data_IF_007165802310
#
_entry.id   IF_007165802310
#
_cell.length_a   1.000
_cell.length_b   1.000
_cell.length_c   1.000
_cell.angle_alpha   90.00
_cell.angle_beta   90.00
_cell.angle_gamma   90.00
#
_symmetry.space_group_name_H-M   'P 1'
#
loop_
_entity.id
_entity.type
_entity.pdbx_description
1 polymer ?
#
# COMPACT_ATOMS: atom_id res chain seq x y z
N UNK A 1 20.87 -4.19 12.84
CA UNK A 1 21.12 -3.86 11.50
C UNK A 1 21.44 -2.39 11.55
N UNK A 2 23.03 -2.03 11.11
CA UNK A 2 23.55 -0.86 11.33
C UNK A 2 23.24 -0.23 10.06
N UNK A 3 22.27 1.04 9.81
CA UNK A 3 22.38 1.45 8.40
C UNK A 3 23.02 3.10 8.34
N UNK A 4 23.83 3.56 8.12
CA UNK A 4 24.19 4.88 7.26
C UNK A 4 24.92 5.11 6.49
N UNK A 5 23.93 5.63 6.05
CA UNK A 5 23.68 6.16 4.85
C UNK A 5 24.98 7.65 4.73
N UNK A 6 25.79 7.77 5.23
CA UNK A 6 26.73 8.89 4.67
C UNK A 6 27.52 9.28 3.36
N UNK A 7 26.89 9.78 2.68
CA UNK A 7 27.76 10.67 1.73
C UNK A 7 27.88 12.11 2.43
N UNK A 8 29.17 12.97 2.40
CA UNK A 8 29.63 13.76 2.56
C UNK A 8 29.19 14.92 1.39
N UNK A 9 28.63 16.30 2.02
CA UNK A 9 28.19 16.84 1.26
C UNK A 9 28.85 17.55 0.61
N UNK A 10 29.93 17.10 -0.78
CA UNK A 10 30.46 17.76 -1.65
C UNK A 10 29.93 19.11 -2.66
N UNK A 11 30.23 20.02 -2.02
CA UNK A 11 29.55 21.74 -2.75
C UNK A 11 27.46 21.68 -2.29
N UNK A 12 27.45 22.22 -1.21
CA UNK A 12 26.10 22.25 -1.04
C UNK A 12 26.19 23.70 -1.83
N UNK A 13 24.72 23.17 -2.58
CA UNK A 13 24.26 24.23 -3.18
C UNK A 13 22.21 24.77 -3.18
N UNK A 14 22.00 25.80 -3.49
CA UNK A 14 20.50 25.32 -3.39
C UNK A 14 19.71 24.57 -4.20
N UNK A 15 20.00 24.28 -5.54
CA UNK A 15 19.73 23.65 -6.52
C UNK A 15 20.29 22.48 -7.20
N UNK A 16 21.10 22.10 -5.47
CA UNK A 16 21.18 20.34 -6.00
C UNK A 16 20.38 19.10 -5.68
N UNK A 17 20.34 18.99 -7.13
CA UNK A 17 19.14 17.71 -7.33
C UNK A 17 19.40 16.19 -6.88
N UNK A 18 18.97 15.78 -5.95
CA UNK A 18 19.21 14.03 -5.68
C UNK A 18 18.72 13.29 -6.92
N UNK A 19 19.71 13.26 -7.81
CA UNK A 19 19.34 12.39 -9.07
C UNK A 19 19.84 11.17 -9.21
N UNK A 20 20.22 10.43 -8.60
CA UNK A 20 20.39 8.90 -8.03
C UNK A 20 19.16 8.38 -6.51
N UNK A 21 18.94 9.17 -6.51
CA UNK A 21 18.10 8.93 -4.93
C UNK A 21 19.37 8.37 -3.88
N UNK A 22 20.41 8.86 -3.48
CA UNK A 22 21.58 7.82 -2.88
C UNK A 22 21.77 8.88 -1.54
N UNK A 23 21.33 10.13 -1.66
CA UNK A 23 21.36 11.15 -0.55
C UNK A 23 20.13 11.07 0.57
N UNK A 24 20.25 9.93 1.18
CA UNK A 24 18.93 9.53 2.33
C UNK A 24 20.07 8.96 3.17
N UNK A 25 19.83 9.46 4.37
CA UNK A 25 20.74 9.24 6.13
C UNK A 25 19.48 7.82 6.24
N UNK A 26 19.59 6.64 5.51
CA UNK A 26 19.18 5.53 6.06
C UNK A 26 19.58 4.60 7.10
N UNK A 27 18.89 5.20 8.46
CA UNK A 27 18.92 4.45 9.44
C UNK A 27 17.69 3.95 9.85
N UNK A 28 17.55 2.59 9.99
CA UNK A 28 16.22 1.75 10.35
C UNK A 28 16.27 1.47 11.68
N UNK A 29 16.04 2.22 12.75
CA UNK A 29 15.81 2.18 13.58
C UNK A 29 15.08 0.80 14.48
N UNK A 30 15.40 0.39 15.72
CA UNK A 30 14.78 -1.03 16.11
C UNK A 30 13.46 -0.76 16.08
N UNK A 31 12.72 -1.65 16.29
CA UNK A 31 10.97 -1.17 16.55
C UNK A 31 10.79 -0.63 18.02
N UNK A 32 10.73 0.66 17.71
CA UNK A 32 10.42 1.56 18.92
C UNK A 32 9.98 1.06 20.19
N UNK A 33 8.83 0.65 19.97
CA UNK A 33 7.89 -0.34 20.91
C UNK A 33 7.83 -1.99 20.80
N UNK A 34 7.31 -2.57 21.56
CA UNK A 34 6.84 -3.99 20.94
C UNK A 34 5.59 -4.14 20.58
N UNK A 35 5.36 -5.18 19.80
CA UNK A 35 3.92 -4.90 19.08
C UNK A 35 2.68 -5.53 19.94
N UNK A 36 1.58 -4.81 20.15
CA UNK A 36 0.47 -5.11 20.74
C UNK A 36 -0.56 -6.14 20.57
N UNK A 37 -0.78 -6.89 21.02
CA UNK A 37 -2.33 -8.00 20.42
C UNK A 37 -3.14 -7.85 21.05
N UNK A 38 -4.05 -7.61 20.59
CA UNK A 38 -5.72 -7.30 20.60
C UNK A 38 -6.39 -9.17 20.91
N UNK A 39 -7.34 -8.76 21.59
CA UNK A 39 -7.90 -9.89 21.45
C UNK A 39 -8.96 -10.65 20.15
N UNK A 40 -8.86 -11.78 19.96
CA UNK A 40 -8.88 -12.26 18.66
C UNK A 40 -10.68 -11.89 17.77
N UNK A 41 -11.24 -11.04 18.81
CA UNK A 41 -12.52 -10.33 18.22
C UNK A 41 -12.30 -9.01 17.96
N UNK A 42 -10.81 -8.38 17.76
CA UNK A 42 -10.70 -7.29 17.28
C UNK A 42 -9.71 -7.13 16.16
N UNK A 43 -9.62 -6.10 14.85
CA UNK A 43 -9.06 -6.37 14.20
C UNK A 43 -8.84 -5.10 13.75
N UNK A 44 -7.68 -4.28 13.92
CA UNK A 44 -7.31 -2.83 13.54
C UNK A 44 -6.31 -2.57 12.04
N UNK A 45 -7.13 -2.12 11.29
CA UNK A 45 -6.42 -2.17 9.59
C UNK A 45 -5.84 -0.39 9.83
N UNK A 46 -5.11 0.07 9.11
CA UNK A 46 -4.59 1.06 8.70
C UNK A 46 -5.11 0.78 7.35
N UNK A 47 -4.86 2.10 6.72
CA UNK A 47 -4.97 2.46 5.05
C UNK A 47 -4.35 3.10 5.05
N UNK A 48 -3.24 3.23 4.07
CA UNK A 48 -1.95 4.40 3.83
C UNK A 48 -1.62 4.65 2.02
N UNK A 49 -1.96 5.77 1.72
CA UNK A 49 -1.59 5.96 0.66
C UNK A 49 -0.01 6.86 1.22
N UNK A 50 0.96 6.00 0.22
CA UNK A 50 2.44 6.03 0.88
C UNK A 50 3.14 7.15 -0.44
N UNK A 51 2.02 7.59 -1.07
CA UNK A 51 2.88 8.58 -2.54
C UNK A 51 3.97 8.57 -2.86
N UNK A 52 5.03 6.97 -3.51
CA UNK A 52 5.83 6.73 -3.76
C UNK A 52 5.93 6.79 -5.59
N UNK A 53 6.09 7.71 -6.03
CA UNK A 53 5.73 8.38 -7.34
C UNK A 53 7.24 7.83 -8.07
N UNK A 54 7.48 7.34 -8.85
CA UNK A 54 8.44 7.04 -9.84
C UNK A 54 9.43 8.45 -10.09
N UNK A 55 10.45 7.81 -9.24
CA UNK A 55 11.95 8.94 -9.71
C UNK A 55 12.42 9.57 -10.96
N UNK A 56 11.93 8.58 -12.26
CA UNK A 56 12.02 9.10 -13.26
C UNK A 56 10.98 10.67 -13.71
N UNK A 57 10.05 10.67 -12.76
CA UNK A 57 8.93 12.02 -13.10
C UNK A 57 9.33 12.79 -11.85
N UNK A 58 9.75 11.83 -10.42
CA UNK A 58 9.36 12.91 -9.29
C UNK A 58 10.66 12.50 -8.03
N UNK A 59 11.17 14.08 -7.52
CA UNK A 59 11.98 14.03 -7.10
C UNK A 59 11.76 14.40 -5.86
N UNK A 60 10.99 14.07 -4.83
CA UNK A 60 10.32 14.35 -3.77
C UNK A 60 9.94 13.61 -2.44
N UNK A 61 11.48 13.36 -2.30
CA UNK A 61 12.02 12.43 -0.98
C UNK A 61 11.35 11.43 -0.50
N UNK A 62 11.23 10.32 -2.00
CA UNK A 62 9.81 9.14 -1.79
C UNK A 62 10.74 8.16 -1.20
N UNK A 63 11.78 7.96 -0.89
CA UNK A 63 13.03 7.17 -0.19
C UNK A 63 13.18 7.26 1.34
N UNK A 64 13.30 8.83 1.63
CA UNK A 64 13.26 9.49 2.68
C UNK A 64 12.11 9.32 3.73
N UNK A 65 10.94 9.77 2.87
CA UNK A 65 9.62 9.28 3.69
C UNK A 65 8.99 7.77 3.61
N UNK A 66 9.87 7.00 2.64
CA UNK A 66 9.41 5.40 2.56
C UNK A 66 10.22 4.72 3.60
N UNK A 67 11.57 5.38 3.38
CA UNK A 67 12.27 4.65 4.83
C UNK A 67 11.38 5.32 6.01
N UNK A 68 11.14 6.07 6.44
CA UNK A 68 10.86 6.53 8.14
C UNK A 68 8.93 6.24 8.11
N UNK A 69 8.21 5.40 7.21
CA UNK A 69 6.67 5.17 7.55
C UNK A 69 6.46 4.34 8.33
N UNK A 70 6.94 3.38 8.62
CA UNK A 70 6.51 2.22 8.53
C UNK A 70 7.00 2.18 10.45
N UNK A 71 8.16 2.38 10.85
CA UNK A 71 8.24 2.87 12.34
C UNK A 71 7.54 3.80 12.92
N UNK A 72 7.30 4.94 11.93
CA UNK A 72 6.40 6.01 12.50
C UNK A 72 4.59 5.46 13.08
N UNK A 73 4.11 4.68 11.91
CA UNK A 73 3.55 3.99 12.19
C UNK A 73 3.50 2.84 13.53
N UNK A 74 3.66 2.03 13.47
CA UNK A 74 3.87 1.05 14.66
C UNK A 74 4.24 1.70 15.71
N UNK A 75 5.16 2.51 15.84
CA UNK A 75 5.73 3.63 16.95
C UNK A 75 4.29 4.09 17.51
N UNK A 76 3.12 4.44 16.42
CA UNK A 76 2.09 5.40 16.83
C UNK A 76 0.55 4.22 17.13
N UNK A 77 1.25 3.34 16.60
CA UNK A 77 -0.44 1.89 16.17
C UNK A 77 0.44 0.69 16.64
N UNK A 78 1.03 0.20 18.33
CA UNK A 78 1.41 -1.09 17.76
C UNK A 78 1.01 -2.30 17.61
N UNK A 79 -0.59 -2.06 17.97
CA UNK A 79 -1.70 -2.65 17.86
C UNK A 79 -2.27 -3.05 16.85
N UNK A 80 -1.67 -2.34 15.62
CA UNK A 80 -2.22 -3.01 13.87
C UNK A 80 -2.16 -4.20 14.06
N UNK A 81 -3.12 -4.44 13.07
CA UNK A 81 -3.33 -6.28 12.97
C UNK A 81 -2.61 -6.51 11.23
N UNK A 82 -3.39 -5.59 10.53
CA UNK A 82 -3.21 -5.41 8.83
C UNK A 82 -2.98 -3.65 8.54
N UNK A 83 -1.70 -3.37 7.16
CA UNK A 83 -2.04 -2.61 6.90
C UNK A 83 -1.95 -2.54 5.18
N UNK A 84 -2.66 -1.65 4.81
CA UNK A 84 -3.09 -1.55 3.51
C UNK A 84 -2.64 -0.52 2.66
N UNK A 85 -1.34 -0.54 1.45
CA UNK A 85 -0.57 0.46 1.21
C UNK A 85 -0.88 0.66 -0.03
N UNK A 86 -1.37 2.07 -0.62
CA UNK A 86 -1.38 2.68 -1.57
C UNK A 86 -0.08 3.73 -2.15
N UNK A 87 0.05 3.55 -3.53
CA UNK A 87 0.72 4.02 -3.89
C UNK A 87 2.60 3.36 -3.99
N UNK A 88 2.49 2.38 -3.55
CA UNK A 88 4.06 2.04 -3.29
C UNK A 88 4.82 1.11 -4.50
N UNK A 89 4.37 2.07 -5.43
CA UNK A 89 4.88 1.50 -6.43
C UNK A 89 6.83 1.08 -7.42
N UNK A 90 7.77 0.98 -6.21
CA UNK A 90 8.50 0.84 -6.10
C UNK A 90 9.07 0.25 -5.25
N UNK A 91 8.77 0.20 -4.34
CA UNK A 91 8.93 -1.08 -3.19
C UNK A 91 9.30 -0.69 -2.43
N UNK A 92 9.27 0.69 -1.92
CA UNK A 92 9.32 1.56 -0.47
C UNK A 92 11.10 2.02 -0.41
N UNK A 93 11.08 2.33 0.60
CA UNK A 93 12.87 2.21 1.01
C UNK A 93 13.82 2.76 0.40
N UNK A 94 14.97 2.12 0.35
CA UNK A 94 15.93 1.69 -0.99
C UNK A 94 15.53 0.46 -1.90
N UNK A 95 14.23 -0.03 -2.01
CA UNK A 95 13.72 -0.75 -2.60
C UNK A 95 13.74 0.21 -4.34
N UNK A 96 13.54 -0.44 -5.00
CA UNK A 96 13.70 0.30 -6.69
C UNK A 96 14.09 -0.42 -8.23
N UNK A 97 12.84 -0.58 -8.78
CA UNK A 97 13.31 -0.71 -10.49
C UNK A 97 14.23 0.13 -11.27
N UNK A 98 15.34 0.20 -10.41
CA UNK A 98 16.69 0.77 -10.99
C UNK A 98 17.32 -0.45 -11.51
N UNK A 99 17.25 -0.32 -12.78
CA UNK A 99 18.10 -1.20 -13.70
C UNK A 99 19.90 -1.21 -13.17
N UNK A 100 20.33 0.05 -13.20
CA UNK A 100 21.80 0.11 -12.55
C UNK A 100 21.79 -0.09 -11.47
N UNK A 101 20.94 -0.49 -10.16
CA UNK A 101 21.57 -0.06 -8.58
C UNK A 101 21.44 -1.86 -8.34
N UNK A 102 22.94 -1.97 -8.20
CA UNK A 102 23.46 -3.44 -7.72
C UNK A 102 23.39 -3.42 -6.37
N UNK A 103 23.42 -2.25 -5.62
CA UNK A 103 23.47 -2.60 -4.46
C UNK A 103 22.68 -3.13 -3.00
N UNK A 104 22.58 -3.65 -2.15
CA UNK A 104 21.94 -3.68 -1.37
C UNK A 104 20.44 -3.32 -1.33
N UNK A 105 19.48 -4.04 -0.96
CA UNK A 105 17.92 -3.38 -1.61
C UNK A 105 17.52 -3.76 0.25
N UNK A 106 16.51 -2.79 0.44
CA UNK A 106 15.67 -2.47 1.89
C UNK A 106 14.54 -2.17 1.41
N UNK A 107 13.59 -3.09 0.93
CA UNK A 107 12.12 -2.65 0.69
C UNK A 107 11.01 -2.88 1.50
N UNK A 108 10.09 -1.97 1.11
CA UNK A 108 8.93 -2.13 2.54
C UNK A 108 8.90 -3.31 3.33
N UNK A 109 8.48 -4.49 2.21
CA UNK A 109 8.49 -5.99 2.54
C UNK A 109 9.97 -6.74 3.33
N UNK A 110 11.13 -6.09 3.19
CA UNK A 110 12.40 -6.48 3.99
C UNK A 110 11.80 -5.83 5.79
N UNK A 111 11.06 -4.66 5.71
CA UNK A 111 11.27 -3.90 6.94
C UNK A 111 10.07 -4.34 7.07
N UNK A 112 8.72 -4.39 7.04
CA UNK A 112 7.38 -5.20 7.43
C UNK A 112 7.90 -6.58 7.97
N UNK A 113 8.86 -7.43 7.26
CA UNK A 113 8.90 -8.88 7.77
C UNK A 113 9.83 -9.01 9.22
N UNK A 114 10.69 -7.77 9.15
CA UNK A 114 11.26 -7.32 10.51
C UNK A 114 10.64 -6.89 11.78
N UNK A 115 9.38 -6.23 11.17
CA UNK A 115 8.74 -5.49 12.39
C UNK A 115 7.20 -6.44 12.34
N UNK A 116 7.57 -8.06 12.25
CA UNK A 116 6.25 -9.02 12.38
C UNK A 116 4.87 -8.79 11.95
N UNK A 117 5.46 -8.03 10.35
CA UNK A 117 4.12 -8.43 9.50
C UNK A 117 4.60 -9.26 8.00
N UNK A 118 4.59 -10.06 8.51
CA UNK A 118 5.44 -11.64 7.64
C UNK A 118 4.52 -12.01 6.57
N UNK A 119 3.27 -11.78 6.53
CA UNK A 119 2.25 -12.34 5.35
C UNK A 119 1.88 -11.09 4.70
N UNK A 120 2.39 -11.07 3.45
CA UNK A 120 1.97 -10.02 2.73
C UNK A 120 1.94 -9.90 1.52
N UNK A 121 0.54 -9.50 0.83
CA UNK A 121 0.32 -10.09 -1.11
C UNK A 121 0.94 -9.20 -1.54
N UNK A 122 0.95 -9.92 -3.07
CA UNK A 122 1.49 -9.44 -4.21
C UNK A 122 1.07 -8.12 -4.50
N UNK A 123 1.78 -7.34 -4.66
CA UNK A 123 1.14 -5.73 -5.65
C UNK A 123 1.06 -5.92 -6.51
N UNK A 124 -0.07 -5.50 -6.65
CA UNK A 124 -1.30 -6.00 -8.04
C UNK A 124 -1.02 -5.07 -9.16
N UNK A 125 -0.85 -5.71 -10.58
CA UNK A 125 -0.02 -5.64 -12.10
C UNK A 125 1.15 -5.69 -11.59
N UNK A 126 1.78 -6.52 -11.29
CA UNK A 126 3.15 -6.55 -10.95
C UNK A 126 3.19 -7.94 -11.94
N UNK A 127 3.77 -7.99 -13.30
CA UNK A 127 4.54 -7.40 -13.60
C UNK A 127 3.76 -6.24 -14.66
N UNK A 128 4.26 -4.83 -15.12
CA UNK A 128 3.81 -3.90 -16.02
C UNK A 128 3.72 -4.77 -16.95
N UNK A 129 2.37 -4.15 -17.97
CA UNK A 129 2.38 -4.45 -19.71
C UNK A 129 2.48 -3.45 -20.43
N UNK A 130 2.79 -3.60 -22.11
CA UNK A 130 2.96 -3.04 -22.43
C UNK A 130 1.99 -1.42 -22.62
N UNK A 131 0.27 -2.15 -22.38
CA UNK A 131 0.08 -0.67 -22.15
C UNK A 131 -0.54 -0.07 -20.72
N UNK A 132 -0.28 -0.94 -19.90
CA UNK A 132 0.18 -0.53 -18.23
C UNK A 132 1.38 -0.54 -17.74
N UNK A 133 2.15 0.50 -18.28
CA UNK A 133 3.45 0.10 -17.72
C UNK A 133 3.58 0.35 -16.01
N UNK A 134 2.54 1.05 -14.91
CA UNK A 134 2.85 1.04 -13.62
C UNK A 134 1.90 0.08 -13.20
N UNK A 135 2.32 -0.39 -12.15
CA UNK A 135 1.89 -1.77 -11.22
C UNK A 135 0.92 -0.86 -10.41
N UNK A 136 -0.15 -1.91 -9.75
CA UNK A 136 -0.96 -0.77 -9.19
C UNK A 136 -0.93 0.08 -7.68
N UNK A 137 0.41 -0.14 -6.88
CA UNK A 137 1.42 0.16 -5.99
C UNK A 137 0.35 -0.08 -4.59
N UNK A 138 -0.26 -1.77 -4.64
CA UNK A 138 -1.39 -1.72 -3.56
C UNK A 138 -0.94 -3.08 -3.35
N UNK A 139 -0.85 -2.81 -2.31
CA UNK A 139 -0.88 -4.63 -1.07
C UNK A 139 -1.27 -4.19 0.44
N UNK A 140 -1.32 -5.40 0.70
CA UNK A 140 -1.79 -5.70 1.84
C UNK A 140 -0.47 -6.13 2.87
N UNK A 141 -0.32 -5.97 4.06
CA UNK A 141 0.35 -6.52 4.78
C UNK A 141 -0.10 -7.00 6.15
N UNK A 142 0.39 -7.93 6.56
CA UNK A 142 -0.61 -8.54 8.24
C UNK A 142 0.27 -9.03 8.89
N UNK A 143 -0.14 -9.11 10.26
CA UNK A 143 0.73 -9.93 11.21
C UNK A 143 0.80 -11.26 11.48
N UNK A 144 -0.66 -11.31 11.02
CA UNK A 144 -1.36 -12.69 11.14
C UNK A 144 -1.29 -13.68 9.59
N UNK A 145 -1.63 -15.07 9.79
CA UNK A 145 -1.56 -15.98 8.44
C UNK A 145 -2.41 -15.51 7.75
N UNK A 146 -2.15 -15.15 6.10
CA UNK A 146 -2.81 -15.13 4.95
C UNK A 146 -3.66 -16.45 4.31
N UNK A 147 -4.48 -17.03 4.93
CA UNK A 147 -5.35 -18.17 4.48
C UNK A 147 -5.45 -18.44 2.73
N UNK A 148 -5.84 -17.52 2.28
CA UNK A 148 -6.14 -17.04 0.72
C UNK A 148 -5.85 -15.46 0.62
N UNK A 149 -5.38 -15.69 -0.80
CA UNK A 149 -4.93 -14.26 -1.48
C UNK A 149 -5.63 -14.24 -2.64
N UNK A 150 -5.96 -13.25 -3.15
CA UNK A 150 -6.95 -13.02 -4.47
C UNK A 150 -6.64 -11.43 -4.73
N UNK A 151 -6.63 -11.01 -6.14
CA UNK A 151 -6.68 -9.37 -6.41
C UNK A 151 -7.45 -9.08 -7.98
N UNK A 152 -8.03 -7.92 -8.46
CA UNK A 152 -8.49 -7.78 -9.31
C UNK A 152 -7.76 -6.68 -9.90
N UNK A 153 -7.63 -6.85 -11.62
CA UNK A 153 -6.71 -4.99 -11.55
C UNK A 153 -8.54 -4.50 -12.52
N UNK A 154 -8.39 -3.14 -12.40
CA UNK A 154 -10.05 -2.72 -13.14
C UNK A 154 -9.45 -2.15 -14.33
N UNK A 155 -10.94 -2.63 -14.84
CA UNK A 155 -11.31 -2.47 -16.40
C UNK A 155 -11.76 -1.20 -16.69
N UNK A 156 -12.29 -0.99 -15.39
CA UNK A 156 -12.92 1.00 -15.35
C UNK A 156 -11.85 2.08 -15.15
N UNK A 157 -11.36 2.50 -16.03
CA UNK A 157 -10.58 3.46 -16.26
C UNK A 157 -10.43 5.02 -16.76
N UNK A 158 -10.27 6.36 -16.44
CA UNK A 158 -10.54 7.24 -17.12
C UNK A 158 -9.30 7.29 -18.12
N UNK A 159 -9.66 7.23 -19.75
CA UNK A 159 -8.62 7.04 -20.88
C UNK A 159 -8.07 8.03 -20.56
N UNK A 160 -6.39 8.34 -21.28
CA UNK A 160 -5.28 9.69 -21.51
C UNK A 160 -5.35 10.11 -19.84
N UNK A 161 -5.46 9.50 -18.59
CA UNK A 161 -4.58 9.83 -17.55
C UNK A 161 -3.49 9.10 -17.01
N UNK A 162 -2.46 9.47 -16.02
CA UNK A 162 -2.48 8.43 -15.31
C UNK A 162 -2.47 7.11 -14.72
N UNK A 163 -3.94 7.32 -14.57
CA UNK A 163 -4.24 6.04 -13.72
C UNK A 163 -4.67 4.88 -14.94
N UNK A 164 -5.00 5.70 -15.72
CA UNK A 164 -5.10 4.71 -17.21
C UNK A 164 -4.13 3.65 -17.65
N UNK A 165 -2.56 4.42 -17.64
CA UNK A 165 -1.47 3.13 -17.71
C UNK A 165 -0.94 3.18 -16.53
N UNK A 166 -1.74 3.00 -15.52
CA UNK A 166 -1.27 2.07 -14.16
C UNK A 166 -2.61 1.07 -13.70
N UNK A 167 -1.96 -0.21 -13.21
CA UNK A 167 -2.65 -1.68 -13.55
C UNK A 167 -3.09 -0.98 -11.97
N UNK A 168 -4.02 -0.17 -11.61
CA UNK A 168 -4.94 0.11 -10.41
C UNK A 168 -6.06 -1.08 -10.15
N UNK A 169 -6.50 -1.36 -8.65
CA UNK A 169 -7.25 -2.02 -8.56
C UNK A 169 -7.55 -2.83 -7.45
N UNK A 170 -8.12 -3.76 -6.57
CA UNK A 170 -8.00 -4.16 -5.29
C UNK A 170 -7.58 -5.54 -4.94
N UNK A 171 -6.60 -5.66 -3.65
CA UNK A 171 -6.16 -6.76 -3.11
C UNK A 171 -7.38 -7.17 -2.26
N UNK A 172 -7.50 -9.10 -2.28
CA UNK A 172 -8.09 -9.21 -1.23
C UNK A 172 -6.84 -10.49 -0.21
N UNK A 173 -6.87 -10.37 1.36
CA UNK A 173 -6.69 -11.27 1.85
C UNK A 173 -7.58 -11.97 2.92
N UNK A 174 -7.68 -12.90 3.08
CA UNK A 174 -8.52 -14.12 4.04
C UNK A 174 -7.89 -14.35 5.64
N UNK A 175 -7.39 -13.51 6.59
CA UNK A 175 -6.51 -13.30 7.47
C UNK A 175 -7.41 -14.61 8.56
N UNK A 176 -5.86 -14.93 9.06
CA UNK A 176 -6.48 -16.13 10.37
C UNK A 176 -5.69 -15.24 11.55
N UNK A 177 -6.58 -14.06 12.24
CA UNK A 177 -6.12 -14.10 13.97
C UNK A 177 -6.23 -15.30 14.57
N UNK A 178 -5.23 -15.31 15.69
CA UNK A 178 -5.56 -16.04 16.85
C UNK A 178 -4.07 -15.88 17.56
N UNK A 179 -5.52 -15.54 18.77
CA UNK A 179 -4.71 -14.96 20.06
C UNK A 179 -5.12 -15.90 21.40
N UNK A 180 -4.65 -16.32 22.03
CA UNK A 180 -4.98 -16.77 23.38
C UNK A 180 -6.05 -17.95 22.75
N UNK A 181 -5.02 -18.96 22.04
CA UNK A 181 -6.20 -20.13 20.95
C UNK A 181 -7.64 -19.73 21.16
N UNK A 182 -7.82 -18.57 21.18
CA UNK A 182 -8.89 -18.12 19.96
C UNK A 182 -8.74 -18.09 18.80
N UNK A 183 -9.43 -18.88 17.59
CA UNK A 183 -8.75 -18.11 16.12
C UNK A 183 -10.30 -17.39 15.65
N UNK A 184 -10.02 -16.08 15.20
CA UNK A 184 -11.05 -15.47 13.74
C UNK A 184 -10.42 -14.80 12.47
N UNK A 185 -11.16 -15.31 11.36
CA UNK A 185 -11.01 -15.35 10.33
C UNK A 185 -11.41 -13.54 10.10
N UNK A 186 -10.56 -13.10 9.68
CA UNK A 186 -11.27 -11.78 8.60
C UNK A 186 -10.64 -11.64 7.54
N UNK A 187 -11.68 -10.88 6.76
CA UNK A 187 -11.55 -10.70 5.06
C UNK A 187 -10.91 -8.98 4.90
N UNK A 188 -10.03 -8.90 4.47
CA UNK A 188 -9.79 -7.32 3.57
C UNK A 188 -9.81 -6.83 2.64
N UNK A 189 -9.58 -6.14 1.92
CA UNK A 189 -10.02 -5.88 1.23
C UNK A 189 -9.56 -4.13 0.88
N UNK A 190 -8.14 -4.15 0.03
CA UNK A 190 -7.40 -2.83 0.00
C UNK A 190 -7.24 -2.17 -1.73
N UNK A 191 -7.81 -1.18 -2.16
CA UNK A 191 -7.29 -0.40 -2.97
C UNK A 191 -7.30 0.59 -3.37
N UNK A 192 -6.87 1.01 -4.63
CA UNK A 192 -6.89 3.06 -4.84
C UNK A 192 -7.11 3.07 -5.78
N UNK A 193 -8.69 4.48 -5.94
CA UNK A 193 -9.66 4.34 -6.64
C UNK A 193 -9.30 5.60 -7.76
N UNK A 194 -9.63 5.73 -8.65
CA UNK A 194 -9.37 6.74 -10.05
C UNK A 194 -9.17 7.91 -9.34
N UNK A 195 -8.19 8.35 -9.46
CA UNK A 195 -7.71 10.19 -8.42
C UNK A 195 -8.27 11.40 -9.80
N UNK A 196 -8.42 10.51 -10.82
CA UNK A 196 -8.49 12.35 -11.89
C UNK A 196 -9.47 12.85 -11.37
N UNK A 197 -9.82 14.47 -11.43
CA UNK A 197 -10.84 14.81 -11.32
C UNK A 197 -11.93 15.59 -12.58
N UNK A 198 -12.54 14.42 -13.26
CA UNK A 198 -12.57 15.21 -14.87
C UNK A 198 -14.45 14.69 -14.75
N UNK A 199 -14.59 15.41 -15.85
CA UNK A 199 -15.86 14.84 -16.15
C UNK A 199 -16.12 13.04 -16.19
N UNK A 200 -17.39 12.83 -15.43
CA UNK A 200 -17.03 10.87 -15.90
C UNK A 200 -15.82 10.23 -15.08
N UNK A 201 -15.32 10.97 -13.99
CA UNK A 201 -14.28 10.01 -12.89
C UNK A 201 -14.98 9.70 -11.79
N UNK A 202 -16.12 9.89 -11.52
CA UNK A 202 -17.05 9.68 -10.36
C UNK A 202 -17.44 8.16 -10.90
N UNK A 203 -18.21 8.07 -12.00
CA UNK A 203 -18.76 6.97 -12.80
C UNK A 203 -17.76 5.66 -12.97
N UNK A 204 -16.60 6.26 -13.17
CA UNK A 204 -15.18 5.12 -12.85
C UNK A 204 -15.16 4.59 -11.61
N UNK A 205 -15.13 5.85 -10.63
CA UNK A 205 -14.87 4.62 -9.27
C UNK A 205 -15.77 3.97 -8.91
N UNK A 206 -17.22 4.46 -9.07
CA UNK A 206 -18.45 3.61 -9.03
C UNK A 206 -18.43 1.91 -9.81
N UNK A 207 -17.85 2.10 -11.03
CA UNK A 207 -17.49 1.26 -11.90
C UNK A 207 -16.08 0.20 -10.71
N UNK A 208 -15.33 1.07 -10.48
CA UNK A 208 -14.36 0.28 -9.70
C UNK A 208 -14.62 -0.16 -8.41
N UNK A 209 -15.42 0.28 -7.61
CA UNK A 209 -15.95 -0.15 -6.73
C UNK A 209 -16.91 -1.18 -6.66
N UNK A 210 -17.90 -1.40 -7.92
CA UNK A 210 -18.12 -2.60 -7.96
C UNK A 210 -17.61 -3.50 -8.30
N UNK A 211 -16.84 -2.97 -9.30
CA UNK A 211 -15.51 -4.45 -9.50
C UNK A 211 -14.89 -5.47 -8.53
N UNK A 212 -14.50 -4.21 -7.13
CA UNK A 212 -14.17 -4.90 -6.14
C UNK A 212 -15.31 -5.29 -4.73
N UNK A 213 -16.54 -5.29 -5.48
CA UNK A 213 -17.64 -5.72 -4.82
C UNK A 213 -18.00 -6.98 -5.24
N UNK A 214 -17.62 -7.03 -6.68
CA UNK A 214 -17.62 -8.39 -7.45
C UNK A 214 -16.36 -9.75 -6.85
N UNK A 215 -15.10 -9.09 -6.63
CA UNK A 215 -13.98 -9.84 -6.22
C UNK A 215 -14.72 -10.25 -4.80
N UNK A 216 -15.35 -9.06 -4.06
CA UNK A 216 -15.46 -9.81 -2.52
C UNK A 216 -16.99 -11.10 -3.00
N UNK A 217 -17.79 -10.67 -3.73
CA UNK A 217 -19.13 -11.77 -3.71
C UNK A 217 -18.04 -13.75 -3.97
N UNK A 218 -17.21 -13.09 -5.04
CA UNK A 218 -16.48 -14.54 -5.78
C UNK A 218 -15.81 -14.84 -4.32
N UNK A 219 -15.71 -14.61 -3.35
CA UNK A 219 -14.88 -15.33 -1.98
C UNK A 219 -16.17 -15.86 -1.24
N UNK A 220 -17.66 -16.02 -1.43
CA UNK A 220 -18.38 -16.54 -0.96
C UNK A 220 -18.05 -16.46 0.44
N UNK A 221 -17.84 -15.25 1.56
CA UNK A 221 -18.15 -15.01 2.40
C UNK A 221 -18.72 -15.90 3.69
N UNK A 222 -18.66 -16.33 4.78
CA UNK A 222 -19.88 -16.33 5.34
C UNK A 222 -20.16 -15.59 5.73
N UNK A 223 -21.49 -14.69 6.36
CA UNK A 223 -22.20 -13.63 7.07
C UNK A 223 -21.77 -13.37 8.60
N UNK A 224 -21.07 -14.45 8.80
CA UNK A 224 -20.63 -14.05 10.51
C UNK A 224 -18.83 -13.69 10.36
N UNK A 225 -18.07 -13.91 8.82
CA UNK A 225 -16.73 -13.48 8.87
C UNK A 225 -16.71 -11.87 8.65
N UNK A 226 -15.83 -10.80 9.20
CA UNK A 226 -16.22 -9.69 9.05
C UNK A 226 -15.58 -9.37 7.32
N UNK A 227 -16.08 -8.40 6.78
CA UNK A 227 -15.32 -8.05 5.66
C UNK A 227 -14.80 -6.52 6.10
N UNK A 228 -13.72 -6.35 5.76
CA UNK A 228 -12.75 -4.70 6.08
C UNK A 228 -12.83 -4.20 4.32
N UNK A 229 -13.55 -3.08 4.18
CA UNK A 229 -12.92 -2.53 3.01
C UNK A 229 -12.21 -1.47 3.64
N UNK A 230 -10.73 -1.11 2.80
CA UNK A 230 -10.01 0.08 3.31
C UNK A 230 -8.71 0.26 1.99
N UNK A 231 -8.20 1.41 1.82
CA UNK A 231 -7.81 2.03 0.55
C UNK A 231 -8.39 3.41 0.70
N UNK A 232 -7.03 4.30 -0.46
CA UNK A 232 -7.43 5.51 -1.01
C UNK A 232 -8.80 5.52 -2.11
N UNK A 233 -9.82 6.01 -1.54
CA UNK A 233 -11.33 5.47 -2.45
C UNK A 233 -10.74 7.08 -3.37
N UNK A 234 -10.45 8.17 -3.32
CA UNK A 234 -10.30 9.03 -4.29
C UNK A 234 -11.73 9.92 -4.41
N UNK A 235 -12.77 9.39 -2.96
CA UNK A 235 -14.10 10.20 -3.04
C UNK A 235 -14.41 11.04 -1.69
N UNK A 236 -14.62 12.51 -1.48
CA UNK A 236 -14.82 13.22 -0.81
C UNK A 236 -15.98 13.37 0.07
N UNK A 237 -16.45 12.80 1.32
CA UNK A 237 -16.88 12.60 2.16
C UNK A 237 -17.96 14.16 2.14
N UNK A 238 -17.32 15.31 1.76
CA UNK A 238 -18.45 16.49 2.25
C UNK A 238 -18.97 16.98 0.70
N UNK A 239 -18.66 16.95 -0.39
CA UNK A 239 -18.53 17.01 -1.35
C UNK A 239 -19.86 16.10 -1.99
N UNK A 240 -19.89 15.37 -1.27
CA UNK A 240 -20.94 14.03 -1.79
C UNK A 240 -22.10 13.58 -1.18
N UNK A 241 -22.70 14.54 -0.10
CA UNK A 241 -23.67 14.03 0.39
C UNK A 241 -24.87 13.80 -0.19
N UNK A 242 -25.40 13.92 -1.68
CA UNK A 242 -26.02 13.07 -2.35
C UNK A 242 -25.74 12.52 -3.24
N UNK A 243 -24.25 12.10 -3.66
CA UNK A 243 -24.54 11.57 -5.13
C UNK A 243 -23.33 10.36 -5.27
N UNK A 244 -22.57 10.17 -4.17
CA UNK A 244 -21.60 8.84 -4.23
C UNK A 244 -22.20 7.90 -2.82
N UNK A 245 -23.01 7.22 -3.16
CA UNK A 245 -23.28 6.33 -2.20
C UNK A 245 -22.74 5.14 -2.53
N UNK A 246 -21.36 4.74 -2.02
CA UNK A 246 -20.49 3.44 -2.40
C UNK A 246 -21.47 2.67 -1.20
N UNK A 247 -22.51 2.10 -2.05
CA UNK A 247 -23.49 0.94 -0.97
C UNK A 247 -22.33 -0.44 -1.78
N UNK A 248 -21.60 -0.98 -0.53
CA UNK A 248 -20.79 -2.28 -0.30
C UNK A 248 -21.87 -3.26 0.17
#
# INVERSE_FOLDING_TARGET
>A
MEFVCSEEIINPHPNATCQEGVKALCSYPPIPSPLVETPASTFKTLAYNVWELRYLYYQIGQRERTCRIIPEVLRRHPDLDAIIFNEAFMGGCIGGFNLSYSGEKLTFRNVLKEYGFSYITATIGNSPTLRKFENGGIFIASKWPMLEEDNVIYEATQPLTADDLSQKGASYAKILKTVDSVSRVYHVLGTHLQATDNIGSDNVRRNQAREMHELMLSKNIPPHEPVIYGGDLNADRLSELGLISLKF
#
